data_IF_432190729408
#
_entry.id   IF_432190729408
#
_cell.length_a   1.000
_cell.length_b   1.000
_cell.length_c   1.000
_cell.angle_alpha   90.00
_cell.angle_beta   90.00
_cell.angle_gamma   90.00
#
_symmetry.space_group_name_H-M   'P 1'
#
loop_
_entity.id
_entity.type
_entity.pdbx_description
1 polymer ?
#
# COMPACT_ATOMS: atom_id res chain seq x y z
N UNK A 1 -71.67 49.47 -37.77
CA UNK A 1 -70.50 48.81 -37.79
C UNK A 1 -69.31 49.20 -36.82
N UNK A 2 -69.55 48.39 -35.09
CA UNK A 2 -68.56 49.02 -34.74
C UNK A 2 -66.73 49.17 -34.73
N UNK A 3 -66.16 50.65 -34.62
CA UNK A 3 -65.10 50.25 -34.76
C UNK A 3 -64.21 49.18 -33.59
N UNK A 4 -63.48 48.52 -34.03
CA UNK A 4 -63.16 47.50 -33.51
C UNK A 4 -61.32 48.16 -32.65
N UNK A 5 -61.07 48.46 -31.72
CA UNK A 5 -59.85 48.84 -31.34
C UNK A 5 -59.00 48.44 -31.38
N UNK A 6 -58.46 48.25 -32.03
CA UNK A 6 -56.93 47.65 -31.61
C UNK A 6 -56.11 48.39 -30.90
N UNK A 7 -55.68 47.93 -29.59
CA UNK A 7 -55.05 48.06 -28.58
C UNK A 7 -53.92 48.02 -28.68
N UNK A 8 -53.24 49.28 -29.50
CA UNK A 8 -51.58 48.68 -29.65
C UNK A 8 -51.01 48.99 -28.63
N UNK A 9 -49.92 47.78 -28.66
CA UNK A 9 -48.91 47.10 -27.94
C UNK A 9 -48.06 48.60 -27.87
N UNK A 10 -47.68 48.63 -26.43
CA UNK A 10 -46.70 50.27 -26.34
C UNK A 10 -45.77 49.83 -27.33
N UNK A 11 -45.49 50.99 -28.00
CA UNK A 11 -43.89 50.72 -28.85
C UNK A 11 -43.23 50.52 -27.58
N UNK A 12 -41.89 49.38 -28.62
CA UNK A 12 -41.17 48.93 -28.22
C UNK A 12 -40.11 50.16 -27.47
N UNK A 13 -39.23 49.96 -26.22
CA UNK A 13 -38.28 51.10 -25.86
C UNK A 13 -37.94 51.67 -26.89
N UNK A 14 -37.32 52.69 -27.84
CA UNK A 14 -36.07 53.11 -28.01
C UNK A 14 -34.90 52.95 -27.86
N UNK A 15 -33.76 52.66 -29.03
CA UNK A 15 -32.24 52.37 -28.20
C UNK A 15 -31.83 53.70 -28.10
N UNK A 16 -30.84 53.37 -27.56
CA UNK A 16 -30.02 54.88 -27.12
C UNK A 16 -29.12 55.06 -28.68
N UNK A 17 -29.60 56.23 -28.47
CA UNK A 17 -29.24 57.32 -29.35
C UNK A 17 -29.95 58.82 -29.89
N UNK A 18 -29.77 59.52 -30.81
CA UNK A 18 -30.19 60.47 -31.04
C UNK A 18 -31.28 60.37 -32.09
N UNK A 19 -32.66 60.54 -32.22
CA UNK A 19 -33.51 60.54 -33.13
C UNK A 19 -33.96 62.00 -34.07
N UNK A 20 -33.24 62.33 -34.82
CA UNK A 20 -33.85 63.38 -35.57
C UNK A 20 -35.05 63.35 -36.47
N UNK A 21 -36.19 64.18 -36.38
CA UNK A 21 -37.60 64.49 -36.90
C UNK A 21 -38.22 63.14 -36.57
N UNK A 22 -38.41 62.58 -35.22
CA UNK A 22 -39.06 61.13 -34.99
C UNK A 22 -40.15 61.62 -34.45
N UNK A 23 -40.33 62.94 -33.62
CA UNK A 23 -41.19 63.11 -33.40
C UNK A 23 -42.58 63.96 -34.03
N UNK A 24 -43.77 63.57 -33.68
CA UNK A 24 -44.68 64.04 -34.50
C UNK A 24 -46.31 64.96 -33.74
N UNK A 25 -46.42 66.06 -34.26
CA UNK A 25 -47.02 66.87 -33.43
C UNK A 25 -48.29 66.50 -34.35
N UNK A 26 -49.02 66.32 -33.72
CA UNK A 26 -50.80 66.00 -33.96
C UNK A 26 -51.68 67.71 -33.43
N UNK A 27 -51.83 68.55 -34.21
CA UNK A 27 -53.03 69.52 -33.70
C UNK A 27 -54.67 69.12 -33.60
N UNK A 28 -55.19 69.69 -32.31
CA UNK A 28 -56.51 69.31 -32.05
C UNK A 28 -56.80 70.46 -31.38
N UNK A 29 -58.38 70.75 -31.46
CA UNK A 29 -59.39 71.33 -30.94
C UNK A 29 -60.45 71.72 -32.53
N UNK A 30 -61.02 72.83 -31.98
CA UNK A 30 -62.22 72.94 -33.17
C UNK A 30 -62.22 73.66 -33.95
N UNK A 31 -60.83 74.28 -33.92
CA UNK A 31 -59.82 74.98 -35.01
C UNK A 31 -58.86 74.82 -35.73
N UNK A 32 -58.82 73.30 -35.34
CA UNK A 32 -56.89 73.36 -35.95
C UNK A 32 -56.83 72.52 -37.34
N UNK A 33 -58.11 72.94 -37.59
CA UNK A 33 -57.69 72.84 -39.45
C UNK A 33 -57.28 73.88 -40.02
N UNK A 34 -57.48 75.20 -39.40
CA UNK A 34 -57.17 76.31 -39.93
C UNK A 34 -55.52 76.92 -39.68
N UNK A 35 -55.18 75.80 -39.42
CA UNK A 35 -53.36 75.69 -38.90
C UNK A 35 -52.95 74.74 -39.12
N UNK A 36 -51.78 75.12 -39.58
CA UNK A 36 -50.73 74.05 -40.10
C UNK A 36 -49.34 74.14 -39.68
N UNK A 37 -48.69 73.28 -38.97
CA UNK A 37 -47.28 73.59 -38.28
C UNK A 37 -46.44 73.32 -38.90
N UNK A 38 -45.38 74.18 -39.50
CA UNK A 38 -44.67 74.70 -40.49
C UNK A 38 -43.01 74.59 -39.92
N UNK A 39 -43.48 74.27 -37.97
CA UNK A 39 -41.80 74.03 -37.55
C UNK A 39 -41.30 73.25 -37.62
N UNK A 40 -39.39 73.12 -37.10
CA UNK A 40 -39.10 72.21 -37.53
C UNK A 40 -39.33 71.31 -36.18
N UNK A 41 -39.71 69.97 -36.03
CA UNK A 41 -39.55 69.03 -34.77
C UNK A 41 -38.30 68.91 -34.22
N UNK A 42 -38.27 69.12 -32.79
CA UNK A 42 -37.12 68.89 -32.07
C UNK A 42 -36.18 66.82 -32.22
N UNK A 43 -35.32 67.10 -32.22
CA UNK A 43 -34.84 65.66 -32.08
C UNK A 43 -34.89 65.52 -30.71
N UNK A 44 -35.25 63.77 -30.49
CA UNK A 44 -34.91 63.48 -29.57
C UNK A 44 -34.15 62.36 -29.14
N UNK A 45 -33.63 62.42 -28.09
CA UNK A 45 -32.24 61.51 -27.02
C UNK A 45 -32.69 60.74 -26.65
N UNK A 46 -32.31 59.29 -26.75
CA UNK A 46 -32.27 58.49 -24.99
C UNK A 46 -30.87 58.04 -25.42
N UNK A 47 -30.86 58.07 -23.86
CA UNK A 47 -29.20 57.75 -23.07
C UNK A 47 -29.15 56.58 -22.76
N UNK A 48 -28.08 55.84 -22.53
CA UNK A 48 -27.54 54.23 -22.00
C UNK A 48 -28.40 54.24 -20.38
N UNK A 49 -28.44 52.81 -20.69
CA UNK A 49 -28.71 52.63 -19.35
C UNK A 49 -27.96 51.92 -18.61
N UNK A 50 -27.10 52.56 -17.12
CA UNK A 50 -26.06 52.06 -16.23
C UNK A 50 -26.61 50.88 -15.66
N UNK A 51 -25.95 49.52 -16.19
CA UNK A 51 -26.54 48.30 -15.40
C UNK A 51 -25.88 48.23 -13.85
N UNK A 52 -26.55 47.89 -12.93
CA UNK A 52 -26.24 47.38 -12.01
C UNK A 52 -25.70 45.99 -11.89
N UNK A 53 -24.74 45.60 -12.02
CA UNK A 53 -23.92 44.55 -12.32
C UNK A 53 -23.11 43.64 -11.03
N UNK A 54 -23.31 42.37 -10.33
CA UNK A 54 -22.54 41.84 -9.47
C UNK A 54 -22.34 40.77 -10.07
N UNK A 55 -20.37 40.64 -9.29
CA UNK A 55 -19.85 39.34 -9.97
C UNK A 55 -19.67 38.63 -8.74
N UNK A 56 -20.54 37.08 -8.93
CA UNK A 56 -20.58 36.30 -7.71
C UNK A 56 -19.22 35.75 -7.21
N UNK A 57 -19.34 35.26 -5.70
CA UNK A 57 -17.89 34.63 -5.50
C UNK A 57 -17.35 33.24 -6.13
N UNK A 58 -16.24 33.05 -6.45
CA UNK A 58 -15.74 32.26 -7.50
C UNK A 58 -14.95 31.10 -5.99
N UNK A 59 -14.72 29.64 -6.89
CA UNK A 59 -13.84 29.33 -6.02
C UNK A 59 -13.56 27.88 -6.94
N UNK A 60 -12.91 27.32 -6.31
CA UNK A 60 -11.94 26.35 -6.12
C UNK A 60 -10.87 25.24 -5.39
N UNK A 61 -10.94 23.99 -5.61
CA UNK A 61 -10.02 23.61 -4.96
C UNK A 61 -8.71 23.67 -5.29
N UNK A 62 -7.86 23.47 -4.02
CA UNK A 62 -5.81 24.19 -4.53
C UNK A 62 -5.47 22.63 -5.57
N UNK A 63 -4.57 23.51 -6.57
CA UNK A 63 -4.21 22.66 -7.51
C UNK A 63 -5.33 22.38 -9.15
N UNK A 64 -6.29 22.88 -8.71
CA UNK A 64 -7.28 22.40 -9.80
C UNK A 64 -7.74 24.00 -10.46
N UNK A 65 -8.38 23.78 -11.61
CA UNK A 65 -8.38 24.83 -12.63
C UNK A 65 -9.32 25.76 -11.90
N UNK A 66 -9.42 27.38 -12.29
CA UNK A 66 -9.82 28.57 -11.54
C UNK A 66 -11.34 28.39 -11.71
N UNK A 67 -12.56 28.67 -11.04
CA UNK A 67 -13.65 28.51 -11.35
C UNK A 67 -14.20 30.19 -11.02
N UNK A 68 -14.36 30.71 -11.62
CA UNK A 68 -14.74 32.47 -11.49
C UNK A 68 -16.12 32.35 -11.31
N UNK A 69 -16.42 33.41 -10.40
CA UNK A 69 -18.38 33.06 -10.15
C UNK A 69 -19.17 34.18 -11.33
N UNK A 70 -20.38 33.82 -11.43
CA UNK A 70 -21.20 34.58 -12.73
C UNK A 70 -21.09 35.65 -12.75
N UNK A 71 -21.50 36.56 -13.53
CA UNK A 71 -21.93 37.94 -13.60
C UNK A 71 -23.38 38.00 -14.07
N UNK A 72 -24.12 39.08 -13.07
CA UNK A 72 -25.98 39.00 -13.14
C UNK A 72 -25.78 40.42 -13.07
N UNK A 73 -26.73 41.02 -14.03
CA UNK A 73 -27.42 42.29 -13.86
C UNK A 73 -29.27 42.24 -13.53
N UNK A 74 -28.97 43.15 -12.40
CA UNK A 74 -30.44 43.09 -11.67
C UNK A 74 -31.18 44.62 -12.07
N UNK A 75 -31.12 45.23 -13.26
CA UNK A 75 -31.67 46.35 -14.01
C UNK A 75 -31.92 45.90 -15.20
N UNK A 76 -31.32 45.00 -15.28
CA UNK A 76 -31.27 44.63 -17.43
C UNK A 76 -32.93 44.74 -17.72
N UNK A 77 -32.95 45.30 -18.71
CA UNK A 77 -34.92 45.16 -19.35
C UNK A 77 -34.98 43.89 -19.90
N UNK A 78 -36.27 43.18 -19.72
CA UNK A 78 -36.64 41.99 -19.96
C UNK A 78 -36.54 41.59 -21.25
N UNK A 79 -36.28 40.62 -21.75
CA UNK A 79 -35.76 40.35 -23.27
C UNK A 79 -35.05 41.09 -23.93
N UNK A 80 -34.10 41.57 -23.54
CA UNK A 80 -32.88 42.27 -23.63
C UNK A 80 -31.40 41.55 -23.97
N UNK A 81 -30.89 41.43 -24.97
CA UNK A 81 -29.59 40.17 -24.76
C UNK A 81 -28.43 40.92 -25.01
N UNK A 82 -28.14 40.81 -23.56
CA UNK A 82 -27.23 41.94 -22.55
C UNK A 82 -26.25 40.64 -22.34
N UNK A 83 -24.69 40.54 -22.53
CA UNK A 83 -23.46 39.35 -21.58
C UNK A 83 -22.42 40.45 -21.32
N UNK A 84 -21.89 39.72 -20.23
CA UNK A 84 -20.83 40.71 -19.86
C UNK A 84 -18.96 39.95 -20.57
N UNK A 85 -18.09 40.10 -20.55
CA UNK A 85 -16.76 40.05 -20.74
C UNK A 85 -16.55 38.82 -20.28
N UNK A 86 -15.79 38.13 -20.24
CA UNK A 86 -14.98 37.07 -19.67
C UNK A 86 -14.66 36.97 -17.94
N UNK A 87 -14.92 36.88 -16.93
CA UNK A 87 -14.61 37.28 -15.79
C UNK A 87 -12.74 36.58 -15.54
N UNK A 88 -11.91 37.46 -15.24
CA UNK A 88 -10.46 36.91 -14.67
C UNK A 88 -10.55 37.03 -13.05
N UNK A 89 -9.66 36.04 -13.03
CA UNK A 89 -9.03 36.08 -11.69
C UNK A 89 -7.53 36.23 -11.57
N UNK A 90 -7.15 37.69 -10.93
CA UNK A 90 -5.56 37.95 -10.79
C UNK A 90 -4.86 36.78 -9.75
N UNK A 91 -3.89 36.22 -10.28
CA UNK A 91 -2.77 35.27 -9.56
C UNK A 91 -2.06 35.77 -9.15
N UNK A 92 -1.25 37.10 -9.58
CA UNK A 92 -0.16 37.72 -9.36
C UNK A 92 0.50 37.81 -7.68
N UNK A 93 1.76 37.33 -7.58
CA UNK A 93 1.82 37.72 -5.85
C UNK A 93 1.34 36.67 -4.57
N UNK A 94 0.26 35.91 -5.29
CA UNK A 94 -0.37 34.28 -4.60
C UNK A 94 -0.21 33.12 -4.93
N UNK A 95 0.86 33.09 -5.70
CA UNK A 95 1.30 31.58 -6.44
C UNK A 95 2.25 30.76 -5.19
N UNK A 96 1.33 29.55 -5.58
CA UNK A 96 2.63 28.58 -4.62
C UNK A 96 3.70 28.37 -5.31
N UNK A 97 4.71 27.74 -5.20
CA UNK A 97 6.12 27.13 -6.02
C UNK A 97 5.13 26.59 -6.78
N UNK A 98 4.50 25.61 -7.03
CA UNK A 98 3.68 24.51 -8.31
C UNK A 98 2.89 25.57 -9.32
N UNK A 99 3.03 26.94 -8.86
CA UNK A 99 2.25 28.32 -9.75
C UNK A 99 0.56 28.62 -9.39
N UNK A 100 0.43 27.45 -8.72
CA UNK A 100 -1.19 27.32 -8.49
C UNK A 100 -1.96 28.49 -7.56
N UNK A 101 -3.32 29.06 -7.23
CA UNK A 101 -3.29 29.86 -6.49
C UNK A 101 -3.12 29.71 -4.89
N UNK A 102 -2.96 29.67 -4.33
CA UNK A 102 -2.77 29.09 -2.98
C UNK A 102 -3.55 29.37 -2.16
N UNK A 103 -4.25 28.18 -1.35
CA UNK A 103 -5.30 27.83 -0.55
C UNK A 103 -5.31 29.65 0.31
N UNK A 104 -6.50 29.81 0.54
CA UNK A 104 -6.91 30.98 1.29
C UNK A 104 -8.48 31.70 0.85
N UNK A 105 -8.96 32.76 1.02
CA UNK A 105 -9.67 33.46 0.86
C UNK A 105 -9.23 34.94 0.33
N UNK A 106 -9.57 35.23 -0.64
CA UNK A 106 -8.69 36.64 -1.27
C UNK A 106 -10.45 37.61 -1.98
N UNK A 107 -10.15 38.96 -1.41
CA UNK A 107 -11.01 39.85 -1.93
C UNK A 107 -10.50 40.90 -3.05
N UNK A 108 -11.75 40.83 -3.36
CA UNK A 108 -11.87 41.31 -4.91
C UNK A 108 -10.63 40.81 -6.22
N UNK A 109 -10.11 40.08 -6.22
CA UNK A 109 -9.48 39.30 -7.07
C UNK A 109 -9.64 39.16 -8.38
N UNK A 110 -10.94 38.73 -8.11
CA UNK A 110 -12.14 38.32 -9.51
C UNK A 110 -11.98 40.15 -10.20
N UNK A 111 -12.24 40.20 -11.32
CA UNK A 111 -12.89 41.82 -11.98
C UNK A 111 -13.52 41.09 -13.39
N UNK A 112 -14.13 41.58 -13.91
CA UNK A 112 -14.75 41.70 -15.19
C UNK A 112 -15.03 43.39 -15.60
N UNK A 113 -14.52 43.23 -16.92
CA UNK A 113 -14.36 44.19 -17.60
C UNK A 113 -16.04 45.31 -17.86
N UNK A 114 -16.04 46.50 -18.32
CA UNK A 114 -17.14 47.01 -18.64
C UNK A 114 -17.68 46.55 -19.96
N UNK A 115 -16.91 45.86 -20.78
CA UNK A 115 -17.92 45.54 -22.12
C UNK A 115 -18.52 44.44 -21.76
N UNK A 116 -19.80 44.88 -22.72
CA UNK A 116 -20.99 44.62 -23.17
C UNK A 116 -21.03 43.80 -24.43
N UNK A 117 -21.28 42.30 -24.76
CA UNK A 117 -21.86 41.98 -26.09
C UNK A 117 -23.33 41.52 -25.78
N UNK A 118 -23.96 41.85 -27.16
CA UNK A 118 -25.43 40.94 -27.66
C UNK A 118 -26.13 41.83 -28.37
N UNK A 119 -27.03 41.43 -28.58
CA UNK A 119 -27.82 42.33 -29.57
C UNK A 119 -28.61 44.06 -29.17
N UNK A 120 -28.42 44.03 -27.56
CA UNK A 120 -29.05 45.27 -26.45
C UNK A 120 -27.86 45.61 -26.54
N UNK A 121 -26.71 45.23 -26.26
CA UNK A 121 -25.72 46.25 -25.45
C UNK A 121 -25.60 47.57 -25.64
N UNK A 122 -25.38 47.99 -26.99
CA UNK A 122 -25.29 49.40 -26.89
C UNK A 122 -26.68 50.08 -26.41
N UNK A 123 -27.57 49.72 -26.24
CA UNK A 123 -28.43 50.68 -25.03
C UNK A 123 -27.94 50.08 -23.73
N UNK A 124 -26.46 49.88 -23.02
CA UNK A 124 -26.51 49.90 -21.43
C UNK A 124 -24.62 50.30 -21.86
N UNK A 125 -24.35 50.34 -20.66
CA UNK A 125 -22.98 51.11 -19.55
C UNK A 125 -22.67 50.07 -19.12
N UNK A 126 -22.05 49.10 -18.61
CA UNK A 126 -21.25 49.00 -17.01
C UNK A 126 -19.75 49.10 -17.03
N UNK A 127 -19.71 49.54 -15.88
CA UNK A 127 -18.50 50.18 -15.15
C UNK A 127 -17.51 48.85 -14.93
N UNK A 128 -17.89 47.64 -15.13
CA UNK A 128 -17.50 46.53 -14.53
C UNK A 128 -17.52 46.36 -13.13
N UNK A 129 -17.24 44.94 -12.56
CA UNK A 129 -17.66 45.07 -11.05
C UNK A 129 -16.15 44.24 -10.85
N UNK A 130 -15.78 43.91 -9.31
CA UNK A 130 -14.87 43.13 -9.06
C UNK A 130 -15.51 42.06 -7.94
N UNK A 131 -14.89 40.79 -7.69
CA UNK A 131 -15.59 40.18 -6.17
C UNK A 131 -14.47 38.82 -6.00
N UNK A 132 -15.06 38.42 -5.07
CA UNK A 132 -14.20 37.79 -3.56
C UNK A 132 -14.00 35.85 -4.75
N UNK A 133 -12.54 35.49 -4.04
CA UNK A 133 -12.71 34.23 -4.93
C UNK A 133 -12.12 33.23 -3.24
N UNK A 134 -11.98 31.69 -3.55
CA UNK A 134 -11.85 31.22 -2.19
C UNK A 134 -11.10 30.03 -2.59
N UNK A 135 -9.82 29.45 -2.06
CA UNK A 135 -9.22 28.50 -2.71
C UNK A 135 -9.13 27.62 -1.47
N UNK A 136 -9.82 26.14 -1.53
CA UNK A 136 -9.99 25.35 -0.21
C UNK A 136 -8.77 24.39 -0.30
N UNK A 137 -7.79 24.24 0.82
CA UNK A 137 -6.81 23.31 0.52
C UNK A 137 -6.68 21.72 0.28
N UNK A 138 -6.41 21.16 -0.70
CA UNK A 138 -6.28 19.93 -1.31
C UNK A 138 -6.28 19.02 -0.15
N UNK A 139 -7.57 18.08 0.14
CA UNK A 139 -7.18 16.52 1.22
C UNK A 139 -5.93 15.47 0.75
N UNK A 140 -4.92 15.40 1.23
CA UNK A 140 -3.80 14.66 0.46
C UNK A 140 -4.12 13.47 1.01
N UNK A 141 -3.81 12.94 -0.06
CA UNK A 141 -3.71 10.99 0.41
C UNK A 141 -2.52 10.61 0.51
N UNK A 142 -2.11 10.00 1.97
CA UNK A 142 -1.06 9.62 2.19
C UNK A 142 -0.67 8.27 2.71
N UNK A 143 0.36 7.74 2.42
CA UNK A 143 0.22 6.14 3.03
C UNK A 143 1.82 6.51 3.56
N UNK A 144 2.35 4.68 4.69
CA UNK A 144 3.11 4.80 4.96
C UNK A 144 3.71 3.29 4.08
N UNK A 145 5.18 3.01 3.35
CA UNK A 145 5.84 1.80 3.44
C UNK A 145 5.90 0.67 4.27
N UNK A 146 6.11 -0.01 3.72
CA UNK A 146 6.51 -0.97 4.68
C UNK A 146 7.78 -0.93 5.53
N UNK A 147 7.26 -0.77 6.92
CA UNK A 147 8.76 -0.93 7.98
C UNK A 147 8.69 -2.03 8.40
N UNK A 148 10.14 -2.07 8.15
CA UNK A 148 10.91 -3.26 8.93
C UNK A 148 12.27 -3.75 9.88
N UNK A 149 12.55 -4.31 10.88
CA UNK A 149 14.27 -4.69 11.34
C UNK A 149 14.09 -6.15 11.48
N UNK A 150 15.38 -5.80 11.81
CA UNK A 150 15.63 -7.25 12.55
C UNK A 150 15.20 -7.40 14.29
N UNK A 151 14.77 -8.36 15.09
CA UNK A 151 14.67 -8.36 16.27
C UNK A 151 15.63 -8.02 16.89
N UNK A 152 15.64 -6.94 17.86
CA UNK A 152 16.78 -6.47 18.70
C UNK A 152 17.72 -5.09 18.04
N UNK A 153 17.28 -5.03 16.95
CA UNK A 153 17.83 -3.77 15.84
C UNK A 153 17.11 -3.03 15.78
N UNK A 154 17.77 -1.55 15.88
CA UNK A 154 17.02 0.00 15.76
C UNK A 154 15.80 -0.19 14.55
N UNK A 155 14.61 0.42 15.08
CA UNK A 155 13.59 0.66 14.27
C UNK A 155 13.47 1.12 13.05
N UNK A 156 12.96 0.59 11.82
CA UNK A 156 13.02 1.56 10.74
C UNK A 156 12.03 1.51 10.35
N UNK A 157 11.05 2.69 10.20
CA UNK A 157 9.73 2.98 9.48
C UNK A 157 9.83 3.30 7.88
N UNK A 158 8.75 2.88 7.64
CA UNK A 158 8.29 3.11 6.18
C UNK A 158 8.55 4.75 5.38
N UNK A 159 8.86 4.70 4.42
CA UNK A 159 8.69 6.14 3.78
C UNK A 159 7.17 6.53 3.81
N UNK A 160 6.73 8.15 3.95
CA UNK A 160 5.53 8.45 3.63
C UNK A 160 5.60 8.78 2.31
N UNK A 161 4.43 8.72 1.89
CA UNK A 161 4.23 9.44 0.25
C UNK A 161 2.65 9.75 0.46
N UNK A 162 2.30 11.14 -0.87
CA UNK A 162 1.56 11.73 -0.83
C UNK A 162 1.40 11.43 -2.44
N UNK A 163 0.19 10.76 -2.58
CA UNK A 163 -0.63 10.07 -4.19
C UNK A 163 -0.56 11.19 -5.21
N UNK A 164 -1.45 12.19 -4.43
CA UNK A 164 -2.13 13.41 -4.74
C UNK A 164 -1.79 14.93 -4.68
N UNK A 165 -0.41 14.61 -3.95
CA UNK A 165 0.88 15.88 -4.01
C UNK A 165 0.91 16.86 -5.40
N UNK A 166 0.65 17.69 -5.48
CA UNK A 166 1.14 18.71 -6.96
C UNK A 166 2.37 18.89 -7.24
N UNK A 167 2.41 18.77 -8.34
CA UNK A 167 3.64 18.59 -8.86
C UNK A 167 4.75 19.75 -8.93
N UNK A 168 5.79 19.97 -8.18
CA UNK A 168 6.29 21.09 -7.83
C UNK A 168 6.03 21.50 -6.14
N UNK A 169 5.07 21.61 -5.76
CA UNK A 169 4.80 21.38 -4.11
C UNK A 169 6.40 21.18 -3.18
N UNK A 170 6.49 22.03 -1.85
CA UNK A 170 7.63 21.81 -1.50
C UNK A 170 6.53 21.66 -0.26
N UNK A 171 6.15 20.16 0.08
CA UNK A 171 5.47 19.47 1.41
C UNK A 171 5.76 18.33 2.06
N UNK A 172 6.12 18.26 3.02
CA UNK A 172 6.94 17.05 3.72
C UNK A 172 5.87 16.75 4.89
N UNK A 173 6.14 15.36 5.19
CA UNK A 173 4.85 14.68 6.13
C UNK A 173 5.80 15.20 7.56
N UNK A 174 4.87 14.39 8.58
CA UNK A 174 5.75 14.80 10.03
C UNK A 174 6.74 13.21 10.01
N UNK A 175 7.63 13.38 11.18
CA UNK A 175 8.41 12.15 11.20
C UNK A 175 7.33 10.51 12.02
N UNK A 176 7.67 9.42 11.31
CA UNK A 176 6.98 8.34 11.39
C UNK A 176 7.46 8.15 13.19
N UNK A 177 6.21 7.38 13.86
CA UNK A 177 6.56 6.68 14.78
C UNK A 177 6.33 5.45 15.20
N UNK A 178 6.57 4.60 16.06
CA UNK A 178 6.66 2.97 15.72
C UNK A 178 5.90 2.42 16.99
N UNK A 179 4.83 2.35 17.59
CA UNK A 179 4.10 1.74 18.73
C UNK A 179 4.69 0.46 19.15
N UNK A 180 5.19 0.24 20.41
CA UNK A 180 5.76 -0.89 20.63
C UNK A 180 5.20 -1.42 22.04
N UNK A 181 4.38 -0.48 22.45
CA UNK A 181 3.58 -0.85 23.52
C UNK A 181 2.89 -1.77 23.79
N UNK A 182 3.00 -2.98 24.59
CA UNK A 182 2.23 -4.31 24.41
C UNK A 182 3.18 -5.29 24.16
N UNK A 183 4.16 -5.01 23.20
CA UNK A 183 4.25 -5.80 22.40
C UNK A 183 6.19 -6.19 22.56
N UNK A 184 6.61 -5.94 23.43
CA UNK A 184 8.42 -5.86 23.96
C UNK A 184 8.28 -7.32 24.68
N UNK A 185 9.63 -8.09 24.37
CA UNK A 185 10.09 -8.97 24.97
C UNK A 185 10.70 -8.49 26.10
N UNK A 186 11.27 -9.68 27.16
CA UNK A 186 12.04 -9.30 28.44
C UNK A 186 12.79 -8.16 28.06
N UNK A 187 13.84 -8.20 27.25
CA UNK A 187 14.51 -7.02 26.91
C UNK A 187 14.71 -5.99 26.51
N UNK A 188 13.29 -5.69 26.74
CA UNK A 188 12.49 -4.50 25.54
C UNK A 188 12.27 -4.14 24.29
N UNK A 189 12.72 -5.14 23.52
CA UNK A 189 12.66 -4.89 22.31
C UNK A 189 11.53 -5.19 21.35
N UNK A 190 11.17 -4.89 20.59
CA UNK A 190 9.78 -5.31 19.51
C UNK A 190 9.88 -7.00 19.38
N UNK A 191 8.83 -7.61 19.93
CA UNK A 191 9.07 -9.08 19.62
C UNK A 191 8.86 -9.25 17.82
N UNK A 192 9.59 -10.50 17.44
CA UNK A 192 9.57 -10.88 15.97
C UNK A 192 8.44 -11.13 15.84
N UNK A 193 7.77 -10.54 14.56
CA UNK A 193 6.47 -10.93 14.17
C UNK A 193 5.74 -9.75 13.04
N UNK A 194 4.46 -9.88 12.75
CA UNK A 194 3.77 -8.68 11.76
C UNK A 194 3.06 -8.22 12.46
N UNK A 195 2.85 -6.83 12.75
CA UNK A 195 1.96 -5.87 13.28
C UNK A 195 1.08 -5.09 12.21
N UNK A 196 0.05 -4.88 12.41
CA UNK A 196 -0.73 -4.13 11.68
C UNK A 196 -1.20 -2.67 12.02
N UNK A 197 -0.96 -1.67 11.31
CA UNK A 197 -0.89 -0.30 12.03
C UNK A 197 -0.18 0.53 13.05
N UNK A 198 0.89 -0.41 13.22
CA UNK A 198 1.51 0.44 14.36
C UNK A 198 2.87 1.10 14.20
N UNK A 199 2.97 1.83 12.93
CA UNK A 199 3.24 2.66 12.51
C UNK A 199 1.99 3.72 12.04
N UNK A 200 2.62 5.06 12.58
CA UNK A 200 1.69 6.33 12.55
C UNK A 200 2.82 7.58 12.36
N UNK A 201 2.18 8.59 11.15
CA UNK A 201 2.32 9.83 11.18
C UNK A 201 1.18 10.88 11.46
N UNK A 202 1.80 11.70 12.19
CA UNK A 202 0.61 13.08 12.25
C UNK A 202 0.02 13.63 11.11
N UNK A 203 -1.01 14.42 11.16
CA UNK A 203 -1.63 15.46 10.18
C UNK A 203 -0.54 16.52 10.22
N UNK A 204 0.52 16.58 10.71
CA UNK A 204 1.35 17.91 10.73
C UNK A 204 2.11 17.64 9.59
N UNK A 205 2.11 18.78 9.01
CA UNK A 205 2.73 19.13 7.23
C UNK A 205 3.41 20.29 7.84
N UNK A 206 4.95 19.84 6.94
CA UNK A 206 5.86 20.76 6.56
C UNK A 206 6.62 21.64 5.40
N UNK A 207 6.99 22.82 4.89
CA UNK A 207 7.24 23.02 3.64
C UNK A 207 6.82 24.42 3.24
N UNK A 208 6.92 25.12 2.45
CA UNK A 208 6.65 26.02 2.13
C UNK A 208 5.34 26.03 1.42
N UNK A 209 4.90 24.72 1.21
CA UNK A 209 3.37 24.82 0.02
C UNK A 209 2.34 24.37 0.99
N UNK A 210 3.02 23.57 2.51
CA UNK A 210 2.39 23.14 3.28
C UNK A 210 0.54 23.21 3.51
N UNK A 211 0.15 24.39 3.99
CA UNK A 211 -0.57 25.70 3.56
C UNK A 211 -2.00 25.47 2.80
N UNK A 212 -1.24 24.96 1.86
CA UNK A 212 -2.32 24.29 0.76
C UNK A 212 -2.81 23.11 1.17
N UNK A 213 -2.51 22.53 1.96
CA UNK A 213 -2.80 21.33 1.95
C UNK A 213 -3.57 20.88 3.17
N UNK A 214 -4.44 19.83 3.71
CA UNK A 214 -4.77 19.11 4.93
C UNK A 214 -4.50 17.85 4.72
N UNK A 215 -4.22 16.99 5.70
CA UNK A 215 -3.65 15.69 6.22
C UNK A 215 -4.14 15.21 7.42
N UNK A 216 -4.88 14.28 7.50
CA UNK A 216 -5.44 13.73 8.23
C UNK A 216 -4.58 12.85 9.29
N UNK A 217 -3.20 12.49 8.82
CA UNK A 217 -2.40 11.42 8.99
C UNK A 217 -2.81 9.98 8.58
N UNK A 218 -1.99 9.18 9.21
CA UNK A 218 -2.26 7.39 8.29
C UNK A 218 -1.22 6.63 9.49
N UNK A 219 -1.72 5.32 9.62
CA UNK A 219 -1.20 4.39 9.75
C UNK A 219 -0.67 3.35 8.95
N UNK A 220 0.58 2.57 9.36
CA UNK A 220 1.25 1.68 8.30
C UNK A 220 1.47 0.21 9.56
N UNK A 221 1.80 -0.95 8.32
CA UNK A 221 2.35 -2.06 8.97
C UNK A 221 3.86 -2.07 9.03
N UNK A 222 4.23 -3.08 9.82
CA UNK A 222 5.40 -3.34 10.46
C UNK A 222 5.75 -5.16 10.70
N UNK A 223 7.09 -5.29 10.01
CA UNK A 223 7.53 -6.71 10.43
C UNK A 223 8.62 -6.68 11.03
N UNK A 224 9.05 -7.77 12.42
CA UNK A 224 10.10 -7.69 12.92
C UNK A 224 10.38 -9.07 12.44
N UNK A 225 11.68 -9.00 11.59
CA UNK A 225 12.25 -10.81 11.55
C UNK A 225 13.05 -11.16 13.10
N UNK A 226 12.96 -12.64 12.96
CA UNK A 226 13.58 -13.11 13.85
C UNK A 226 15.18 -13.21 14.13
N UNK A 227 15.86 -12.54 14.67
CA UNK A 227 17.21 -12.58 15.15
C UNK A 227 18.01 -14.04 15.27
N UNK A 228 19.19 -14.33 15.11
CA UNK A 228 19.65 -15.51 14.88
C UNK A 228 21.07 -15.70 15.92
N UNK A 229 20.17 -16.67 16.55
CA UNK A 229 21.38 -17.44 18.06
C UNK A 229 22.63 -18.17 17.21
N UNK A 230 23.70 -18.36 17.76
CA UNK A 230 24.75 -18.90 17.51
C UNK A 230 24.79 -20.21 18.70
N UNK A 231 25.35 -20.89 18.76
CA UNK A 231 25.83 -22.64 19.35
C UNK A 231 25.89 -23.62 18.23
N UNK A 232 25.85 -24.70 18.83
CA UNK A 232 26.41 -26.11 18.65
C UNK A 232 25.36 -27.47 18.95
N UNK A 233 24.60 -28.17 18.12
CA UNK A 233 24.44 -29.43 18.17
C UNK A 233 25.36 -30.56 18.54
N UNK A 234 25.73 -31.31 19.22
CA UNK A 234 27.05 -32.14 19.02
C UNK A 234 26.23 -33.39 18.15
N UNK A 235 26.95 -34.56 17.47
CA UNK A 235 26.95 -35.28 16.37
C UNK A 235 25.97 -35.81 17.66
N UNK A 236 25.20 -36.69 17.05
CA UNK A 236 23.90 -37.52 17.92
C UNK A 236 24.18 -39.39 17.52
N UNK A 237 23.90 -40.70 17.96
CA UNK A 237 23.99 -41.74 17.27
C UNK A 237 23.29 -42.58 18.07
N UNK A 238 22.80 -43.28 17.32
CA UNK A 238 21.93 -44.67 17.49
C UNK A 238 22.48 -45.85 16.43
N UNK A 239 22.03 -47.15 17.51
CA UNK A 239 22.34 -48.67 16.67
C UNK A 239 20.49 -48.63 15.85
N UNK A 240 20.83 -49.07 14.49
CA UNK A 240 19.58 -49.42 13.39
C UNK A 240 18.78 -50.06 14.56
N UNK A 241 17.67 -49.81 14.71
CA UNK A 241 16.13 -50.24 15.40
C UNK A 241 16.01 -50.02 16.89
N UNK A 242 16.94 -49.47 17.35
CA UNK A 242 16.77 -48.52 18.89
C UNK A 242 16.54 -46.96 18.12
N UNK A 243 15.79 -46.66 19.48
CA UNK A 243 15.23 -45.06 20.15
C UNK A 243 16.02 -43.80 19.47
N UNK A 244 16.11 -43.21 18.78
CA UNK A 244 17.23 -42.08 18.33
C UNK A 244 17.68 -41.40 20.08
N UNK A 245 18.84 -41.12 19.21
CA UNK A 245 19.49 -40.41 20.58
C UNK A 245 20.37 -39.21 20.22
N UNK A 246 19.82 -38.27 19.80
CA UNK A 246 19.80 -37.11 19.48
C UNK A 246 21.51 -36.19 20.21
N UNK A 247 22.24 -35.63 19.67
CA UNK A 247 23.06 -34.91 20.35
C UNK A 247 22.45 -33.93 21.06
N UNK A 248 23.35 -33.17 22.05
CA UNK A 248 23.23 -32.03 22.89
C UNK A 248 23.13 -30.77 22.38
N UNK A 249 22.64 -29.90 22.50
CA UNK A 249 22.76 -28.14 21.58
C UNK A 249 22.74 -27.07 23.37
N UNK A 250 23.57 -26.12 22.58
CA UNK A 250 24.24 -25.20 23.43
C UNK A 250 24.10 -24.25 22.60
N UNK A 251 23.72 -22.95 23.22
CA UNK A 251 23.35 -21.36 22.73
C UNK A 251 24.70 -21.09 23.60
N UNK A 252 25.49 -20.24 22.54
CA UNK A 252 26.98 -19.62 23.04
C UNK A 252 26.52 -18.10 22.83
N UNK A 253 25.63 -17.74 21.64
CA UNK A 253 25.71 -16.44 21.29
C UNK A 253 23.98 -15.72 20.83
N UNK A 254 24.07 -14.42 20.65
CA UNK A 254 23.07 -13.92 20.26
C UNK A 254 21.81 -13.39 21.33
N UNK A 255 21.91 -14.20 22.49
CA UNK A 255 20.63 -13.66 23.52
C UNK A 255 21.20 -12.47 23.53
N UNK A 256 19.70 -11.34 24.06
CA UNK A 256 19.68 -9.79 23.89
C UNK A 256 19.84 -9.76 25.13
N UNK A 257 20.14 -9.28 25.93
CA UNK A 257 20.53 -7.94 26.90
C UNK A 257 20.36 -6.64 27.15
N UNK A 258 19.32 -5.81 27.56
CA UNK A 258 19.43 -4.35 27.13
C UNK A 258 19.02 -4.04 29.06
N UNK A 259 19.45 -2.59 28.82
CA UNK A 259 18.91 -2.29 30.44
C UNK A 259 17.83 -2.31 31.11
N UNK A 260 16.59 -3.20 30.42
CA UNK A 260 15.84 -3.37 30.76
C UNK A 260 14.90 -5.05 31.47
N UNK A 261 16.77 -6.06 30.46
CA UNK A 261 16.45 -7.10 31.28
C UNK A 261 17.43 -8.30 30.10
N UNK A 262 17.17 -9.46 30.48
CA UNK A 262 17.79 -10.16 29.40
C UNK A 262 16.34 -10.85 29.01
N UNK A 263 16.43 -11.45 27.46
CA UNK A 263 15.57 -11.90 27.31
C UNK A 263 15.83 -13.87 27.55
N UNK A 264 14.82 -14.35 27.90
CA UNK A 264 14.32 -15.89 28.39
C UNK A 264 14.56 -17.01 27.31
N UNK A 265 15.70 -17.16 27.00
CA UNK A 265 15.42 -18.40 25.97
C UNK A 265 16.88 -19.24 26.08
N UNK A 266 16.02 -20.71 25.92
CA UNK A 266 17.13 -21.62 26.35
C UNK A 266 16.80 -23.20 25.24
N UNK A 267 18.19 -23.82 24.88
CA UNK A 267 17.80 -25.17 23.94
C UNK A 267 16.93 -25.85 24.42
N UNK A 268 16.32 -26.33 23.66
CA UNK A 268 15.54 -27.18 23.72
C UNK A 268 15.32 -28.48 23.31
N UNK A 269 14.80 -29.29 23.21
CA UNK A 269 14.72 -30.40 22.09
C UNK A 269 15.47 -31.16 21.46
N UNK A 270 16.83 -31.48 20.87
CA UNK A 270 16.84 -31.87 19.49
C UNK A 270 16.49 -32.63 18.91
N UNK A 271 15.81 -32.69 17.91
CA UNK A 271 15.32 -34.19 17.11
C UNK A 271 15.84 -34.61 15.65
N UNK A 272 15.54 -35.37 14.93
CA UNK A 272 16.01 -36.21 14.03
C UNK A 272 15.69 -36.02 13.13
N UNK A 273 15.36 -35.53 11.60
CA UNK A 273 14.80 -35.66 10.57
C UNK A 273 15.55 -37.02 9.89
N UNK A 274 13.95 -38.10 9.95
CA UNK A 274 14.21 -38.96 9.58
C UNK A 274 13.87 -39.34 7.89
N UNK A 275 12.70 -38.34 7.73
CA UNK A 275 11.91 -38.67 6.16
C UNK A 275 12.82 -38.84 5.03
N UNK A 276 12.21 -39.98 4.22
CA UNK A 276 13.06 -40.23 3.36
C UNK A 276 14.20 -41.44 3.63
N UNK A 277 14.38 -41.48 4.44
CA UNK A 277 15.79 -42.41 4.84
C UNK A 277 15.41 -43.72 5.95
N UNK A 278 13.78 -44.05 6.26
CA UNK A 278 14.12 -45.09 7.01
C UNK A 278 13.97 -46.52 6.37
N UNK A 279 13.74 -47.49 6.99
CA UNK A 279 13.93 -48.91 6.05
C UNK A 279 12.61 -49.31 6.36
N UNK A 280 12.16 -50.63 5.57
CA UNK A 280 10.57 -51.01 5.93
C UNK A 280 10.13 -51.45 7.04
N UNK A 281 10.99 -51.94 8.06
CA UNK A 281 10.38 -51.43 9.24
C UNK A 281 10.26 -49.86 10.25
N UNK A 282 10.31 -49.51 9.29
CA UNK A 282 10.12 -47.55 9.45
C UNK A 282 11.63 -47.11 10.72
N UNK A 283 12.50 -47.80 10.56
CA UNK A 283 13.69 -47.55 11.44
C UNK A 283 15.00 -46.78 10.78
N UNK A 284 15.37 -45.49 11.03
CA UNK A 284 16.40 -45.08 10.43
C UNK A 284 17.40 -45.66 9.97
N UNK A 285 17.54 -46.45 8.63
CA UNK A 285 18.69 -46.55 8.10
C UNK A 285 20.25 -46.74 8.84
N UNK A 286 20.83 -47.41 9.17
CA UNK A 286 22.14 -47.26 8.71
C UNK A 286 23.20 -46.31 7.93
N UNK A 287 24.40 -45.26 8.67
CA UNK A 287 24.83 -43.95 8.02
C UNK A 287 25.01 -43.07 8.65
N UNK A 288 25.48 -42.34 7.99
CA UNK A 288 26.02 -40.90 8.64
C UNK A 288 25.18 -39.83 7.97
N UNK A 289 24.27 -39.23 8.57
CA UNK A 289 23.56 -38.14 8.15
C UNK A 289 23.62 -36.71 8.89
N UNK A 290 24.22 -35.82 7.51
CA UNK A 290 24.22 -34.62 8.14
C UNK A 290 23.49 -33.63 7.93
N UNK A 291 23.35 -32.31 8.79
CA UNK A 291 22.55 -31.50 8.69
C UNK A 291 20.87 -32.33 9.13
N UNK A 292 20.97 -33.22 9.62
CA UNK A 292 19.12 -34.00 9.94
C UNK A 292 18.86 -33.94 11.52
N UNK A 293 19.81 -33.01 12.15
CA UNK A 293 19.30 -32.90 13.46
C UNK A 293 19.11 -31.28 13.44
N UNK A 294 17.62 -30.97 13.89
CA UNK A 294 17.08 -29.78 14.31
C UNK A 294 16.69 -29.52 16.01
N UNK A 295 17.42 -28.27 16.47
CA UNK A 295 17.24 -27.77 18.02
C UNK A 295 15.71 -26.84 17.74
N UNK A 296 14.82 -27.15 18.70
CA UNK A 296 13.63 -26.58 19.37
C UNK A 296 13.94 -25.19 20.36
N UNK A 297 13.98 -23.92 20.62
CA UNK A 297 14.49 -23.25 21.46
C UNK A 297 12.65 -23.33 22.58
N UNK A 298 13.30 -22.78 23.53
CA UNK A 298 12.77 -23.11 24.52
C UNK A 298 12.41 -21.31 25.82
N UNK A 299 11.78 -21.30 26.21
CA UNK A 299 11.79 -19.62 26.84
C UNK A 299 10.69 -18.91 26.78
N UNK A 300 10.59 -17.92 27.19
CA UNK A 300 9.44 -16.58 26.64
C UNK A 300 9.73 -15.95 25.28
N UNK A 301 10.71 -15.68 25.17
CA UNK A 301 11.20 -14.80 23.82
C UNK A 301 11.75 -16.01 23.08
N UNK A 302 11.78 -17.27 22.83
CA UNK A 302 12.41 -18.12 21.69
C UNK A 302 11.70 -17.94 20.81
N UNK A 303 10.30 -17.40 20.51
CA UNK A 303 9.73 -17.00 19.04
C UNK A 303 10.44 -16.17 18.98
N UNK A 304 11.23 -14.98 18.92
CA UNK A 304 11.95 -14.00 18.43
C UNK A 304 13.22 -14.57 17.67
N UNK A 305 13.96 -15.60 18.13
CA UNK A 305 14.42 -16.13 17.70
C UNK A 305 14.80 -17.56 16.98
N UNK A 306 15.96 -17.63 15.78
CA UNK A 306 16.17 -19.08 14.85
C UNK A 306 17.24 -19.53 15.57
N UNK A 307 17.67 -20.56 15.22
CA UNK A 307 19.05 -21.20 15.63
C UNK A 307 19.90 -21.07 14.09
N UNK A 308 20.65 -20.76 14.21
CA UNK A 308 21.90 -20.55 13.37
C UNK A 308 23.31 -21.12 13.51
N UNK A 309 23.36 -22.14 14.73
CA UNK A 309 24.30 -22.77 15.27
C UNK A 309 24.84 -23.85 14.15
N UNK A 310 26.21 -24.62 14.65
CA UNK A 310 26.63 -25.44 13.68
C UNK A 310 25.84 -26.62 14.35
N UNK A 311 25.50 -27.54 13.24
CA UNK A 311 24.47 -28.97 13.48
C UNK A 311 25.66 -29.88 13.26
N UNK A 312 26.04 -30.84 14.31
CA UNK A 312 26.50 -32.36 14.28
C UNK A 312 26.38 -33.46 13.44
N UNK A 313 26.62 -34.57 12.77
CA UNK A 313 26.13 -35.50 12.29
C UNK A 313 25.12 -36.28 13.00
N UNK A 314 24.70 -36.82 12.20
CA UNK A 314 23.75 -38.33 13.06
C UNK A 314 24.26 -39.18 12.67
N UNK A 315 24.79 -40.12 13.70
CA UNK A 315 25.00 -41.31 12.80
C UNK A 315 24.56 -42.86 13.49
N UNK A 316 23.95 -43.33 12.48
CA UNK A 316 23.11 -45.07 13.12
C UNK A 316 23.87 -46.12 12.52
N UNK A 317 24.73 -46.82 13.69
CA UNK A 317 25.38 -47.81 13.21
C UNK A 317 24.87 -49.15 13.24
N UNK A 318 25.67 -50.12 12.47
CA UNK A 318 24.88 -51.50 11.81
C UNK A 318 24.16 -51.76 13.13
N UNK A 319 22.97 -52.97 13.43
CA UNK A 319 22.64 -53.97 14.20
C UNK A 319 23.26 -55.15 13.83
N UNK A 320 24.35 -55.76 14.92
CA UNK A 320 24.80 -56.80 14.67
C UNK A 320 23.67 -57.78 14.51
N UNK A 321 23.42 -58.57 13.70
CA UNK A 321 22.92 -59.78 13.24
C UNK A 321 23.44 -61.51 13.75
N UNK A 322 22.84 -62.09 15.26
CA UNK A 322 22.67 -62.84 15.10
C UNK A 322 22.53 -64.27 14.32
N UNK A 323 23.73 -65.06 13.69
CA UNK A 323 23.20 -66.10 12.77
C UNK A 323 23.94 -67.79 13.13
N UNK A 324 23.08 -68.81 13.26
CA UNK A 324 24.02 -69.90 13.52
C UNK A 324 23.41 -70.85 11.72
N UNK A 325 24.82 -71.16 11.50
CA UNK A 325 25.04 -72.39 9.85
C UNK A 325 25.02 -73.74 10.67
N UNK A 326 23.42 -74.37 10.48
CA UNK A 326 23.74 -75.26 11.01
C UNK A 326 24.65 -76.59 10.59
N UNK A 327 23.95 -77.78 10.82
CA UNK A 327 25.16 -78.74 10.10
C UNK A 327 24.75 -79.20 9.02
N UNK A 328 25.71 -79.23 8.41
CA UNK A 328 25.31 -80.11 6.91
C UNK A 328 25.61 -81.40 6.65
N UNK A 329 25.10 -82.39 5.87
CA UNK A 329 25.30 -83.85 5.78
C UNK A 329 25.06 -84.46 4.01
N UNK A 330 26.06 -85.28 4.12
CA UNK A 330 25.49 -85.74 2.94
C UNK A 330 26.04 -87.27 2.67
N UNK A 331 25.55 -87.98 1.85
CA UNK A 331 26.12 -89.05 1.58
C UNK A 331 27.34 -89.60 1.02
N UNK A 332 28.42 -90.00 0.93
CA UNK A 332 29.28 -89.96 -0.24
C UNK A 332 29.14 -90.28 -1.64
N UNK A 333 29.54 -89.88 -2.60
CA UNK A 333 29.07 -89.99 -3.93
C UNK A 333 27.81 -89.15 -4.15
N UNK A 334 27.37 -88.07 -3.75
CA UNK A 334 25.87 -87.37 -3.40
C UNK A 334 26.69 -86.38 -3.44
N UNK A 335 25.29 -85.39 -4.59
CA UNK A 335 25.44 -84.10 -4.21
C UNK A 335 25.65 -83.62 -2.82
N UNK A 336 26.74 -82.82 -2.65
CA UNK A 336 26.55 -81.81 -1.04
C UNK A 336 25.68 -80.86 -0.45
N UNK A 337 25.03 -81.19 0.55
CA UNK A 337 23.93 -80.43 1.03
C UNK A 337 24.77 -79.57 2.34
N UNK A 338 24.61 -78.45 1.81
CA UNK A 338 25.15 -77.41 3.14
C UNK A 338 23.59 -77.40 4.67
N UNK A 339 24.29 -77.21 5.56
CA UNK A 339 23.44 -76.70 6.70
C UNK A 339 22.40 -75.55 6.18
N UNK A 340 20.87 -75.44 7.02
CA UNK A 340 20.42 -74.45 7.08
C UNK A 340 21.25 -73.52 7.78
N UNK A 341 20.67 -71.94 7.14
CA UNK A 341 20.70 -71.03 7.99
C UNK A 341 19.55 -69.90 8.90
N UNK A 342 20.20 -69.57 10.20
CA UNK A 342 19.35 -69.27 10.69
C UNK A 342 19.31 -68.14 11.49
N UNK A 343 18.67 -66.98 10.99
CA UNK A 343 19.23 -65.71 12.06
C UNK A 343 18.02 -65.12 13.20
N UNK A 344 18.83 -64.76 13.76
CA UNK A 344 18.19 -64.09 15.26
C UNK A 344 18.94 -62.82 14.99
N UNK A 345 18.02 -61.95 16.10
CA UNK A 345 18.06 -60.46 16.41
C UNK A 345 17.89 -59.56 15.40
N UNK A 346 16.94 -59.99 14.67
CA UNK A 346 16.65 -58.77 13.20
C UNK A 346 15.02 -58.23 13.77
N UNK A 347 15.27 -57.02 13.44
CA UNK A 347 14.28 -56.06 13.17
C UNK A 347 12.62 -56.12 12.95
N UNK A 348 11.97 -56.07 13.56
CA UNK A 348 10.97 -56.69 12.98
C UNK A 348 10.04 -55.97 11.67
N UNK A 349 9.30 -56.82 10.81
CA UNK A 349 9.51 -55.83 9.60
C UNK A 349 10.02 -55.57 8.78
N UNK A 350 11.62 -55.84 9.08
CA UNK A 350 13.00 -56.01 8.01
C UNK A 350 12.66 -57.23 7.06
N UNK A 351 13.29 -57.58 6.29
CA UNK A 351 13.65 -58.89 5.21
C UNK A 351 14.95 -59.08 5.31
N UNK A 352 15.61 -60.20 5.36
CA UNK A 352 17.10 -60.21 6.01
C UNK A 352 17.14 -61.98 5.22
N UNK A 353 17.93 -61.99 4.09
CA UNK A 353 17.82 -63.46 3.55
C UNK A 353 19.34 -64.15 3.40
N UNK A 354 19.59 -65.01 3.83
CA UNK A 354 21.24 -65.75 3.99
C UNK A 354 21.26 -65.80 2.32
N UNK A 355 22.44 -66.06 1.85
CA UNK A 355 23.12 -66.28 0.70
C UNK A 355 23.12 -67.79 1.10
N UNK A 356 22.90 -68.79 -0.47
CA UNK A 356 23.32 -70.50 0.15
C UNK A 356 24.55 -70.46 0.78
N UNK A 357 24.57 -71.11 1.28
CA UNK A 357 26.07 -71.42 2.00
C UNK A 357 26.81 -72.91 1.20
N UNK A 358 28.15 -72.50 1.06
CA UNK A 358 28.75 -73.08 0.53
C UNK A 358 29.84 -74.12 0.78
N UNK A 359 29.97 -74.87 0.35
CA UNK A 359 31.37 -76.40 0.95
C UNK A 359 32.35 -75.91 0.08
N UNK A 360 33.45 -75.85 0.99
CA UNK A 360 34.72 -75.88 0.93
C UNK A 360 35.43 -77.27 0.64
N UNK A 361 35.56 -77.63 -0.58
CA UNK A 361 35.85 -79.02 -0.65
C UNK A 361 37.54 -79.46 -0.90
N UNK A 362 38.52 -78.17 -0.57
CA UNK A 362 39.52 -78.39 -1.25
C UNK A 362 40.41 -79.09 -0.11
N UNK A 363 41.19 -79.64 -0.85
CA UNK A 363 42.50 -80.90 -0.12
C UNK A 363 41.78 -82.08 0.15
N UNK A 364 40.00 -82.08 0.16
CA UNK A 364 39.59 -83.56 1.01
C UNK A 364 38.79 -83.68 0.22
N UNK A 365 38.88 -83.67 -1.43
CA UNK A 365 38.50 -84.65 -2.71
C UNK A 365 39.24 -86.41 -2.68
N UNK A 366 38.24 -87.60 -2.70
CA UNK A 366 39.01 -88.68 -3.40
C UNK A 366 39.27 -88.59 -4.82
N UNK A 367 40.18 -89.72 -5.21
CA UNK A 367 40.51 -90.07 -6.51
C UNK A 367 39.42 -89.79 -7.54
N UNK A 368 38.36 -90.27 -7.31
CA UNK A 368 36.71 -89.84 -8.19
C UNK A 368 36.09 -88.85 -7.83
N UNK A 369 36.79 -87.96 -7.17
CA UNK A 369 35.98 -86.38 -7.39
C UNK A 369 35.59 -86.20 -6.31
N UNK A 370 34.89 -86.91 -5.38
CA UNK A 370 34.26 -86.72 -4.25
C UNK A 370 34.85 -86.40 -2.94
N UNK A 371 34.11 -85.44 -1.92
CA UNK A 371 34.11 -85.38 -0.98
C UNK A 371 34.34 -86.55 0.02
N UNK A 372 35.61 -86.75 1.00
CA UNK A 372 36.46 -87.81 1.37
C UNK A 372 35.16 -87.74 2.97
N UNK A 373 34.98 -89.05 3.35
CA UNK A 373 34.15 -89.52 4.45
C UNK A 373 35.09 -89.00 5.58
#
# INVERSE_FOLDING_TARGET
MAPRWFRALPPSPLKAGTYTNKQTLTLSGADAGNYSFGGTVGDYTVTTLSLAGVLGAGSSTYGSSLVPGAVSFSNKVAGDVVSSASVSVTTTGNTSTSGNLKAGTYTGIQSVSGTLSGADAANYTFAGTTGNYTVTPLALVGAIGAGSSVYGASLVSGAVTFSNKVSGDVVNPDTVTISTAGNTSTSGNLKAGSYSGIQSVSGTLSGTDAANYTFAGTTGNYTVSKATLGGNITSGTSVYGAALSPGSATITTGILSSGTGTDVVTAGTVSVTTTGNTSNSGNLKAGTYTNKQTLALNGADAGNYSFGGTVGDYTVTTLSLAGVLGAGSSVYGSSLVPGAVTFSNKVSGDIVTAATPTINTTGNTSTSGNLKA
#
